data_IF_891078634022
#
_entry.id   IF_891078634022
#
_cell.length_a   1.000
_cell.length_b   1.000
_cell.length_c   1.000
_cell.angle_alpha   90.00
_cell.angle_beta   90.00
_cell.angle_gamma   90.00
#
_symmetry.space_group_name_H-M   'P 1'
#
loop_
_entity.id
_entity.type
_entity.pdbx_description
1 polymer ?
#
# COMPACT_ATOMS: atom_id res chain seq x y z
N UNK A 1 -12.39 22.78 0.26
CA UNK A 1 -10.79 21.87 -0.17
C UNK A 1 -10.06 23.03 -0.45
N UNK A 2 -9.14 23.18 -1.34
CA UNK A 2 -8.42 23.69 -2.15
C UNK A 2 -8.30 23.26 -3.27
N UNK A 3 -8.83 23.71 -4.66
CA UNK A 3 -8.90 23.06 -5.77
C UNK A 3 -7.36 22.46 -6.40
N UNK A 4 -7.42 21.78 -7.08
CA UNK A 4 -5.91 21.66 -7.86
C UNK A 4 -6.15 22.18 -9.57
N UNK A 5 -5.26 22.98 -9.16
CA UNK A 5 -5.07 23.92 -10.44
C UNK A 5 -3.81 23.50 -11.16
N UNK A 6 -3.83 22.75 -12.52
CA UNK A 6 -3.36 22.46 -13.53
C UNK A 6 -3.46 23.26 -14.58
N UNK A 7 -2.44 23.03 -15.47
CA UNK A 7 -2.56 23.59 -17.13
C UNK A 7 -3.46 22.60 -17.60
N UNK A 8 -3.70 20.92 -17.53
CA UNK A 8 -4.79 20.85 -18.09
C UNK A 8 -6.47 20.28 -17.57
N UNK A 9 -6.39 20.86 -15.96
CA UNK A 9 -7.85 20.68 -15.39
C UNK A 9 -7.48 21.40 -14.30
N UNK A 10 -8.81 21.82 -13.85
CA UNK A 10 -9.24 22.25 -12.47
C UNK A 10 -9.86 21.38 -11.83
N UNK A 11 -9.68 20.41 -10.64
CA UNK A 11 -9.77 19.36 -10.08
C UNK A 11 -10.31 19.60 -8.98
N UNK A 12 -11.07 18.76 -8.20
CA UNK A 12 -11.47 19.27 -6.48
C UNK A 12 -11.51 17.48 -6.09
N UNK A 13 -9.92 17.18 -5.52
CA UNK A 13 -9.29 16.39 -5.40
C UNK A 13 -9.42 15.81 -3.45
N UNK A 14 -10.07 14.74 -3.06
CA UNK A 14 -9.96 14.00 -1.92
C UNK A 14 -9.08 12.74 -2.02
N UNK A 15 -8.62 12.74 -0.64
CA UNK A 15 -7.80 11.41 -0.24
C UNK A 15 -8.77 10.41 0.10
N UNK A 16 -8.35 9.20 0.00
CA UNK A 16 -9.12 7.77 0.30
C UNK A 16 -7.98 7.14 1.83
N UNK A 17 -8.37 6.87 3.01
CA UNK A 17 -9.80 6.84 3.07
C UNK A 17 -10.07 8.38 3.20
N UNK A 18 -11.67 8.42 2.98
CA UNK A 18 -12.27 9.80 3.47
C UNK A 18 -11.93 10.46 4.85
N UNK A 19 -11.47 11.18 5.24
CA UNK A 19 -11.60 11.88 6.47
C UNK A 19 -12.29 13.44 6.68
N UNK A 20 -13.24 13.42 7.82
CA UNK A 20 -13.61 14.90 8.11
C UNK A 20 -12.63 16.07 8.19
N UNK A 21 -12.37 16.78 7.81
CA UNK A 21 -11.70 18.46 7.65
C UNK A 21 -10.34 16.94 7.78
N UNK A 22 -9.60 16.40 7.03
CA UNK A 22 -8.97 15.92 6.31
C UNK A 22 -7.52 17.41 6.28
N UNK A 23 -6.83 17.43 7.05
CA UNK A 23 -5.61 18.47 6.97
C UNK A 23 -4.43 18.30 5.85
N UNK A 24 -4.79 17.11 4.90
CA UNK A 24 -3.59 17.10 4.13
C UNK A 24 -4.40 16.94 2.99
N UNK A 25 -3.49 17.70 2.06
CA UNK A 25 -4.27 17.31 0.48
C UNK A 25 -3.52 16.27 -0.08
N UNK A 26 -4.60 15.64 -1.09
CA UNK A 26 -4.74 14.87 -2.28
C UNK A 26 -3.36 14.78 -3.07
N UNK A 27 -2.85 16.31 -2.75
CA UNK A 27 -1.86 16.34 -4.47
C UNK A 27 -0.74 16.99 -3.56
N UNK A 28 0.51 17.07 -3.94
CA UNK A 28 1.56 18.62 -3.69
C UNK A 28 2.23 18.95 -4.64
N UNK A 29 3.04 19.54 -4.32
CA UNK A 29 3.92 20.68 -5.26
C UNK A 29 4.37 20.07 -6.27
N UNK A 30 5.09 18.22 -6.43
CA UNK A 30 5.82 17.88 -7.39
C UNK A 30 4.34 17.41 -8.15
N UNK A 31 3.26 17.10 -7.96
CA UNK A 31 2.32 16.91 -9.18
C UNK A 31 2.10 18.00 -9.73
N UNK A 32 1.91 19.24 -9.04
CA UNK A 32 1.96 20.42 -10.04
C UNK A 32 3.47 20.83 -10.64
N UNK A 33 4.74 20.49 -10.40
CA UNK A 33 5.86 20.57 -10.94
C UNK A 33 6.00 19.61 -12.12
N UNK A 34 5.57 18.59 -12.14
CA UNK A 34 5.26 17.57 -12.97
C UNK A 34 4.67 17.91 -14.20
N UNK A 35 3.05 17.94 -14.00
CA UNK A 35 2.48 18.87 -15.07
C UNK A 35 2.58 20.08 -15.80
N UNK A 36 3.41 20.68 -15.20
CA UNK A 36 3.49 21.98 -15.68
C UNK A 36 4.84 21.88 -16.34
N UNK A 37 5.77 21.09 -15.95
CA UNK A 37 6.84 20.41 -17.17
C UNK A 37 6.51 19.77 -18.24
N UNK A 38 5.10 19.00 -17.95
CA UNK A 38 4.47 18.29 -19.34
C UNK A 38 3.82 19.29 -20.26
N UNK A 39 3.23 20.42 -19.59
CA UNK A 39 2.22 21.77 -20.46
C UNK A 39 3.24 21.70 -21.69
N UNK A 40 3.90 22.13 -21.65
CA UNK A 40 4.47 22.40 -23.15
C UNK A 40 5.07 21.68 -24.16
N UNK A 41 4.78 20.52 -23.71
CA UNK A 41 5.48 19.47 -24.61
C UNK A 41 4.26 18.90 -25.67
N UNK A 42 3.40 19.16 -26.91
CA UNK A 42 2.15 19.21 -27.36
C UNK A 42 1.75 17.63 -27.18
N UNK A 43 1.24 17.67 -26.35
CA UNK A 43 0.67 15.89 -26.16
C UNK A 43 -0.27 15.91 -26.97
N UNK A 44 0.14 14.32 -27.84
CA UNK A 44 -1.40 14.16 -28.52
C UNK A 44 -2.44 13.41 -27.78
N UNK A 45 -3.27 13.00 -28.17
CA UNK A 45 -4.44 11.92 -27.97
C UNK A 45 -4.00 10.53 -27.78
N UNK A 46 -2.71 10.17 -28.35
CA UNK A 46 -2.37 8.58 -28.98
C UNK A 46 -1.63 8.76 -27.77
N UNK A 47 -0.86 9.70 -27.60
CA UNK A 47 0.35 9.51 -26.62
C UNK A 47 -0.18 8.38 -25.26
N UNK A 48 0.92 7.25 -24.94
CA UNK A 48 0.36 6.51 -23.90
C UNK A 48 1.70 6.80 -22.62
N UNK A 49 0.68 7.24 -21.91
CA UNK A 49 1.47 7.76 -20.12
C UNK A 49 0.72 6.72 -19.27
N UNK A 50 2.15 6.17 -19.04
CA UNK A 50 2.58 5.49 -17.39
C UNK A 50 1.98 6.35 -16.41
N UNK A 51 1.40 6.72 -15.19
CA UNK A 51 1.73 7.10 -14.14
C UNK A 51 2.19 6.33 -12.94
N UNK A 52 3.15 6.14 -12.19
CA UNK A 52 3.57 5.08 -11.24
C UNK A 52 3.28 5.67 -9.55
N UNK A 53 2.76 5.33 -8.93
CA UNK A 53 2.35 5.71 -7.53
C UNK A 53 1.72 6.95 -7.65
N UNK A 54 0.30 7.14 -8.06
CA UNK A 54 -0.57 8.72 -8.39
C UNK A 54 -1.08 8.55 -7.22
N UNK A 55 -1.16 7.98 -5.75
CA UNK A 55 -1.77 7.79 -4.64
C UNK A 55 -3.20 7.85 -4.67
N UNK A 56 -3.63 9.37 -4.61
CA UNK A 56 -4.85 9.49 -5.12
C UNK A 56 -5.48 10.03 -6.80
N UNK A 57 -4.67 9.92 -7.77
CA UNK A 57 -5.07 10.31 -8.93
C UNK A 57 -4.78 11.43 -9.09
N UNK A 58 -4.43 12.19 -8.73
CA UNK A 58 -3.72 13.25 -8.96
C UNK A 58 -3.24 13.99 -10.66
N UNK A 59 -2.34 13.38 -10.84
CA UNK A 59 -1.74 13.10 -12.38
C UNK A 59 -2.32 12.46 -12.88
N UNK A 60 -3.26 11.38 -12.68
CA UNK A 60 -3.86 10.73 -13.85
C UNK A 60 -5.30 11.70 -13.87
N UNK A 61 -6.06 11.95 -13.40
CA UNK A 61 -7.16 12.38 -13.63
C UNK A 61 -7.35 13.87 -14.40
N UNK A 62 -5.73 14.94 -14.24
CA UNK A 62 -5.11 16.05 -14.83
C UNK A 62 -5.27 15.49 -16.38
N UNK A 63 -4.80 14.28 -16.54
CA UNK A 63 -4.21 13.88 -17.60
C UNK A 63 -5.20 12.95 -18.52
N UNK A 64 -7.11 12.79 -17.87
CA UNK A 64 -7.52 11.58 -18.52
C UNK A 64 -8.00 11.88 -19.72
N UNK A 65 -8.63 13.29 -19.49
CA UNK A 65 -8.81 13.50 -21.25
C UNK A 65 -8.12 14.29 -22.58
N UNK A 66 -6.51 14.15 -22.00
CA UNK A 66 -5.84 14.53 -23.04
C UNK A 66 -4.71 13.44 -23.82
N UNK A 67 -4.71 12.48 -23.14
CA UNK A 67 -4.12 11.35 -23.83
C UNK A 67 -4.31 9.80 -23.12
N UNK A 68 -3.78 8.58 -23.46
CA UNK A 68 -4.08 7.61 -23.45
C UNK A 68 -3.32 7.53 -21.71
N UNK A 69 -4.86 7.26 -20.87
CA UNK A 69 -3.55 7.01 -19.35
C UNK A 69 -3.79 5.78 -18.57
N UNK A 70 -2.37 5.19 -18.03
CA UNK A 70 -2.38 3.47 -17.65
C UNK A 70 -1.77 4.41 -15.96
N UNK A 71 -2.66 4.36 -15.04
CA UNK A 71 -2.12 4.20 -13.73
C UNK A 71 -1.81 3.10 -12.76
N UNK A 72 -0.36 2.82 -12.16
CA UNK A 72 -0.06 1.43 -11.12
C UNK A 72 0.64 2.20 -10.39
N UNK A 73 0.14 1.29 -8.99
CA UNK A 73 0.30 1.43 -7.98
C UNK A 73 0.11 0.29 -7.07
N UNK A 74 1.12 0.07 -5.81
CA UNK A 74 0.60 -0.77 -4.85
C UNK A 74 -0.62 -0.59 -3.66
N UNK A 75 -1.43 -0.06 -3.81
CA UNK A 75 -2.46 0.01 -2.91
C UNK A 75 -3.63 0.50 -3.14
N UNK A 76 -4.09 -0.27 -2.73
CA UNK A 76 -6.48 -0.34 -2.89
C UNK A 76 -6.40 0.58 -2.77
N UNK A 77 -6.09 1.25 -1.80
CA UNK A 77 -6.66 2.45 -1.34
C UNK A 77 -6.13 3.99 -2.37
N UNK A 78 -5.52 3.66 -2.97
CA UNK A 78 -5.42 4.12 -4.41
C UNK A 78 -6.02 3.78 -5.67
N UNK A 79 -6.23 3.15 -5.76
CA UNK A 79 -7.38 2.83 -6.67
C UNK A 79 -8.46 3.57 -6.15
N UNK A 80 -8.80 3.29 -5.03
CA UNK A 80 -10.74 4.12 -4.58
C UNK A 80 -10.20 5.66 -4.68
N UNK A 81 -9.05 5.85 -4.19
CA UNK A 81 -8.66 6.91 -4.06
C UNK A 81 -8.47 8.21 -6.23
N UNK A 82 -8.52 7.51 -6.85
CA UNK A 82 -8.54 7.59 -8.59
C UNK A 82 -9.92 7.52 -8.84
N UNK A 83 -10.77 6.44 -8.81
CA UNK A 83 -12.14 5.78 -8.93
C UNK A 83 -12.75 7.22 -8.10
N UNK A 84 -12.67 7.74 -7.20
CA UNK A 84 -13.57 8.81 -6.18
C UNK A 84 -13.11 9.85 -6.52
N UNK A 85 -12.12 10.02 -7.43
CA UNK A 85 -11.70 11.52 -7.57
C UNK A 85 -11.83 11.55 -9.19
N UNK A 86 -12.04 10.46 -10.10
CA UNK A 86 -12.71 10.51 -11.64
C UNK A 86 -13.86 10.87 -11.46
N UNK A 87 -14.83 10.36 -10.42
CA UNK A 87 -16.20 10.36 -10.38
C UNK A 87 -16.83 11.89 -10.02
N UNK A 88 -15.77 12.29 -8.94
CA UNK A 88 -16.04 13.88 -8.06
C UNK A 88 -15.94 15.05 -9.42
N UNK A 89 -14.87 14.86 -10.28
CA UNK A 89 -14.85 15.76 -11.57
C UNK A 89 -15.42 15.16 -12.88
N UNK A 90 -16.41 14.13 -12.70
CA UNK A 90 -17.29 13.74 -13.50
C UNK A 90 -16.58 13.67 -15.18
N UNK A 91 -15.49 12.67 -14.50
CA UNK A 91 -14.36 11.59 -15.36
C UNK A 91 -15.12 10.53 -15.61
N UNK A 92 -14.85 9.95 -16.86
CA UNK A 92 -15.30 8.38 -16.80
C UNK A 92 -14.25 7.13 -16.38
N UNK A 93 -14.69 6.57 -15.61
CA UNK A 93 -13.76 5.40 -15.07
C UNK A 93 -13.15 4.99 -15.64
N UNK A 94 -13.19 4.37 -17.12
CA UNK A 94 -12.08 3.84 -18.34
C UNK A 94 -11.40 5.01 -18.79
N UNK A 95 -11.65 6.12 -18.51
CA UNK A 95 -10.55 7.34 -18.57
C UNK A 95 -9.37 6.84 -18.12
N UNK A 96 -9.20 6.21 -17.36
CA UNK A 96 -7.72 5.78 -16.65
C UNK A 96 -7.79 4.13 -16.75
N UNK A 97 -6.62 3.38 -17.14
CA UNK A 97 -6.42 1.99 -16.88
C UNK A 97 -5.85 1.96 -15.82
N UNK A 98 -5.62 1.34 -14.71
CA UNK A 98 -5.35 0.83 -13.30
C UNK A 98 -4.84 -0.76 -13.42
N UNK A 99 -3.44 -0.58 -13.46
CA UNK A 99 -2.68 -1.59 -13.32
C UNK A 99 -2.39 -2.11 -11.97
N UNK A 100 -2.86 -3.35 -11.46
CA UNK A 100 -2.00 -3.49 -9.72
C UNK A 100 -0.40 -3.90 -9.72
N UNK A 101 0.40 -3.22 -9.21
CA UNK A 101 1.88 -3.14 -8.66
C UNK A 101 2.47 -4.93 -9.16
N UNK A 102 1.78 -5.75 -8.60
CA UNK A 102 1.59 -7.23 -8.82
C UNK A 102 1.44 -7.85 -10.51
N UNK A 103 0.53 -6.77 -10.99
CA UNK A 103 0.24 -7.38 -12.61
C UNK A 103 1.16 -6.73 -13.97
N UNK A 104 1.57 -7.38 -14.89
CA UNK A 104 2.54 -6.88 -15.87
C UNK A 104 1.80 -5.77 -16.30
N UNK A 105 2.55 -4.96 -16.83
CA UNK A 105 2.45 -3.54 -17.90
C UNK A 105 2.24 -3.96 -19.15
N UNK A 106 1.42 -3.20 -19.81
CA UNK A 106 1.33 -3.11 -21.11
C UNK A 106 1.61 -2.24 -21.55
N UNK A 107 2.74 -2.27 -22.26
CA UNK A 107 3.47 -0.76 -22.86
C UNK A 107 3.46 -1.22 -24.46
N UNK A 108 3.95 -0.64 -25.67
CA UNK A 108 5.34 0.79 -24.78
C UNK A 108 4.42 1.87 -24.37
N UNK A 109 4.92 2.69 -23.42
CA UNK A 109 4.44 4.22 -23.09
C UNK A 109 5.81 4.76 -23.36
N UNK A 110 5.15 6.48 -24.22
CA UNK A 110 6.05 7.34 -24.91
C UNK A 110 6.45 8.47 -23.66
N UNK A 111 5.69 8.40 -22.52
CA UNK A 111 6.21 9.14 -21.40
C UNK A 111 5.61 8.30 -19.65
N UNK A 112 6.45 7.76 -18.81
CA UNK A 112 6.49 7.23 -17.57
C UNK A 112 6.90 8.29 -16.60
N UNK A 113 5.57 9.15 -15.59
CA UNK A 113 5.32 9.51 -15.14
C UNK A 113 5.75 8.60 -13.43
N UNK A 114 6.20 8.92 -12.72
CA UNK A 114 7.13 8.10 -11.59
C UNK A 114 6.76 9.37 -9.90
N UNK A 115 5.69 8.96 -9.37
CA UNK A 115 5.94 9.76 -8.05
C UNK A 115 7.04 8.62 -7.02
N UNK A 116 8.29 9.20 -6.76
CA UNK A 116 8.95 8.38 -5.95
C UNK A 116 8.46 8.22 -4.91
N UNK A 117 7.98 6.83 -4.40
CA UNK A 117 7.78 5.80 -3.42
C UNK A 117 8.95 6.31 -1.79
N UNK A 118 8.10 5.84 -0.67
CA UNK A 118 8.76 5.52 0.60
C UNK A 118 9.33 4.61 0.41
N UNK A 119 9.08 3.64 -0.06
CA UNK A 119 10.00 2.04 0.13
C UNK A 119 10.78 2.01 -1.39
N UNK A 120 12.26 2.20 -1.48
CA UNK A 120 12.96 2.43 -2.14
C UNK A 120 13.12 1.39 -3.30
N UNK A 121 12.38 0.10 -2.50
CA UNK A 121 12.39 -1.06 -3.38
C UNK A 121 11.43 -1.71 -4.02
N UNK A 122 9.73 -1.00 -3.91
CA UNK A 122 9.18 -1.02 -4.61
C UNK A 122 9.52 0.19 -5.89
N UNK A 123 9.78 0.96 -6.05
CA UNK A 123 10.58 1.95 -6.94
C UNK A 123 11.15 1.19 -7.87
N UNK A 124 12.78 0.57 -7.40
CA UNK A 124 13.48 -0.78 -8.15
C UNK A 124 12.66 -1.57 -8.78
N UNK A 125 11.87 -2.20 -8.41
CA UNK A 125 10.82 -3.21 -9.10
C UNK A 125 10.28 -2.81 -9.93
N UNK A 126 9.63 -1.29 -9.55
CA UNK A 126 8.64 -0.61 -10.53
C UNK A 126 9.72 -0.43 -12.25
N UNK A 127 10.86 0.34 -11.70
CA UNK A 127 12.14 0.27 -12.84
C UNK A 127 12.35 -1.03 -13.52
N UNK A 128 12.73 -1.52 -12.76
CA UNK A 128 12.96 -3.51 -13.27
C UNK A 128 11.55 -3.53 -14.56
N UNK A 129 10.36 -3.59 -14.02
CA UNK A 129 9.65 -3.67 -15.20
C UNK A 129 9.28 -3.28 -16.23
N UNK A 130 9.67 -1.69 -15.99
CA UNK A 130 9.73 -0.88 -17.33
C UNK A 130 10.73 -1.76 -18.87
N UNK A 131 11.18 -2.36 -18.65
CA UNK A 131 12.18 -3.08 -19.47
C UNK A 131 11.57 -3.91 -20.18
N UNK A 132 11.28 -3.36 -21.87
CA UNK A 132 10.63 -3.54 -22.69
C UNK A 132 9.39 -3.13 -22.86
N UNK A 133 9.14 -1.68 -22.08
CA UNK A 133 7.74 -1.24 -22.21
C UNK A 133 7.64 0.48 -22.57
N UNK A 134 9.27 0.80 -23.09
CA UNK A 134 9.33 2.00 -23.38
C UNK A 134 8.84 2.11 -24.62
N UNK A 135 8.55 3.20 -25.41
CA UNK A 135 8.67 3.40 -26.87
C UNK A 135 10.02 3.75 -27.02
N UNK A 136 10.82 4.30 -28.21
CA UNK A 136 11.22 4.82 -29.01
C UNK A 136 11.31 5.62 -28.45
N UNK A 137 12.55 7.12 -28.16
CA UNK A 137 12.17 8.04 -27.78
C UNK A 137 11.23 8.94 -26.59
N UNK A 138 11.35 7.40 -25.90
CA UNK A 138 9.68 7.76 -24.43
C UNK A 138 10.89 8.31 -23.19
N UNK A 139 10.22 9.35 -22.66
CA UNK A 139 10.77 9.76 -21.40
C UNK A 139 10.50 9.47 -20.03
N UNK A 140 11.02 9.30 -19.15
CA UNK A 140 11.03 8.77 -17.87
C UNK A 140 11.29 10.08 -17.00
N UNK A 141 10.26 10.18 -16.24
CA UNK A 141 10.44 11.26 -15.41
C UNK A 141 9.82 10.99 -13.69
N UNK A 142 11.20 11.55 -13.03
CA UNK A 142 10.28 10.93 -11.67
C UNK A 142 10.44 12.32 -10.62
N UNK A 143 9.55 12.13 -9.91
CA UNK A 143 8.97 13.63 -8.87
C UNK A 143 8.31 13.03 -7.55
N UNK A 144 9.18 14.11 -6.78
CA UNK A 144 9.18 13.98 -4.92
C UNK A 144 9.26 15.45 -4.62
N UNK A 145 9.05 15.44 -3.10
CA UNK A 145 9.06 16.62 -2.57
C UNK A 145 10.63 16.64 -2.19
N UNK A 146 11.50 17.79 -2.49
CA UNK A 146 12.99 17.57 -1.74
C UNK A 146 13.22 16.64 -0.20
N UNK A 147 12.48 16.85 0.60
CA UNK A 147 13.07 16.09 1.45
C UNK A 147 11.99 14.73 1.29
N UNK A 148 11.71 14.03 1.05
CA UNK A 148 11.67 12.63 0.23
C UNK A 148 11.87 12.15 -0.60
N UNK A 149 13.54 12.76 -1.51
CA UNK A 149 13.53 12.55 -2.92
C UNK A 149 15.32 11.98 -2.43
N UNK A 150 15.38 11.21 -1.64
CA UNK A 150 16.46 10.52 -1.58
C UNK A 150 17.12 10.31 -2.73
N UNK A 151 18.89 10.53 -2.58
CA UNK A 151 20.02 10.38 -3.96
C UNK A 151 20.04 8.59 -4.53
N UNK A 152 19.89 7.89 -3.71
CA UNK A 152 19.43 6.80 -4.06
C UNK A 152 18.37 6.17 -5.08
N UNK A 153 17.00 7.25 -4.92
CA UNK A 153 16.10 7.48 -6.19
C UNK A 153 16.69 7.48 -7.76
N UNK A 154 17.54 8.64 -7.51
CA UNK A 154 18.11 8.51 -9.13
C UNK A 154 18.86 7.90 -9.14
N UNK A 155 19.76 6.65 -8.13
CA UNK A 155 21.15 5.93 -8.61
C UNK A 155 20.36 4.47 -8.99
N UNK A 156 18.71 4.36 -8.77
CA UNK A 156 18.30 3.18 -8.92
C UNK A 156 17.59 4.02 -10.37
N UNK A 157 17.28 4.49 -10.95
CA UNK A 157 16.47 5.36 -12.37
C UNK A 157 18.16 5.18 -13.31
N UNK A 158 19.08 5.84 -13.05
CA UNK A 158 20.43 6.00 -14.00
C UNK A 158 20.81 4.01 -13.99
N UNK A 159 20.40 3.42 -12.88
CA UNK A 159 20.93 1.92 -13.18
C UNK A 159 19.86 1.34 -14.18
N UNK A 160 18.80 1.61 -14.21
CA UNK A 160 17.88 0.70 -15.07
C UNK A 160 17.21 1.55 -15.62
N UNK A 161 17.32 2.56 -16.34
CA UNK A 161 16.74 3.29 -17.28
C UNK A 161 18.12 4.30 -17.97
N UNK A 162 18.54 4.64 -17.54
CA UNK A 162 19.33 5.11 -18.19
C UNK A 162 20.15 6.92 -17.20
N UNK A 163 20.82 7.62 -18.02
CA UNK A 163 21.32 8.98 -17.65
C UNK A 163 20.35 9.54 -16.81
N UNK A 164 20.44 10.23 -15.54
CA UNK A 164 19.69 11.03 -14.60
C UNK A 164 20.26 12.56 -14.72
N UNK A 165 19.40 13.31 -14.71
CA UNK A 165 19.73 15.04 -14.84
C UNK A 165 18.23 15.24 -13.82
N UNK A 166 18.80 16.09 -13.05
CA UNK A 166 17.94 16.62 -11.77
C UNK A 166 17.92 18.60 -12.56
N UNK A 167 16.15 18.75 -11.80
CA UNK A 167 15.56 19.93 -12.18
C UNK A 167 16.17 20.91 -11.08
N UNK A 168 16.16 22.43 -11.01
CA UNK A 168 15.80 23.04 -9.86
C UNK A 168 14.88 22.56 -8.88
N UNK A 169 14.78 23.21 -7.64
CA UNK A 169 13.71 23.08 -7.29
C UNK A 169 12.62 24.02 -6.96
N UNK A 170 11.38 23.21 -7.67
CA UNK A 170 10.35 25.04 -7.46
C UNK A 170 9.56 24.35 -6.45
N UNK A 171 8.83 24.89 -5.62
CA UNK A 171 8.29 24.87 -4.44
C UNK A 171 8.36 23.46 -3.48
N UNK A 172 9.67 23.54 -3.37
CA UNK A 172 10.34 21.98 -2.45
C UNK A 172 10.16 21.00 -3.05
N UNK A 173 9.56 20.79 -4.48
CA UNK A 173 9.35 19.62 -5.46
C UNK A 173 10.80 19.87 -6.39
N UNK A 174 11.16 18.36 -6.87
CA UNK A 174 12.18 18.53 -7.79
C UNK A 174 11.74 17.08 -8.61
N UNK A 175 12.07 17.33 -10.10
CA UNK A 175 12.31 16.12 -10.85
C UNK A 175 13.61 15.77 -11.17
N UNK A 176 13.42 14.42 -11.39
CA UNK A 176 14.39 13.57 -11.97
C UNK A 176 14.12 13.21 -13.15
N UNK A 177 15.28 13.63 -14.54
CA UNK A 177 14.76 12.99 -15.44
C UNK A 177 15.66 12.15 -16.13
N UNK A 178 15.74 10.82 -16.76
CA UNK A 178 16.32 9.72 -17.39
C UNK A 178 15.86 9.51 -18.25
N UNK A 179 16.77 9.51 -18.91
CA UNK A 179 17.19 9.43 -20.64
C UNK A 179 17.22 7.84 -20.81
N UNK A 180 16.27 7.16 -21.72
CA UNK A 180 16.44 5.80 -21.65
C UNK A 180 17.54 5.10 -22.90
N UNK A 181 18.08 4.53 -22.44
CA UNK A 181 19.31 3.48 -22.42
C UNK A 181 19.05 1.72 -22.93
N UNK A 182 19.64 1.15 -24.14
CA UNK A 182 19.62 -0.03 -24.67
C UNK A 182 20.03 -0.68 -23.21
N UNK A 183 19.63 -1.68 -22.38
CA UNK A 183 19.76 -2.21 -21.22
C UNK A 183 19.82 -3.76 -21.26
N UNK A 184 20.29 -4.62 -20.93
CA UNK A 184 20.40 -6.04 -21.02
C UNK A 184 18.69 -6.44 -19.61
N UNK A 185 18.23 -7.27 -20.09
CA UNK A 185 16.57 -7.74 -19.02
C UNK A 185 17.33 -7.89 -17.51
N UNK A 186 17.40 -6.76 -16.57
CA UNK A 186 17.60 -7.17 -14.87
C UNK A 186 16.69 -8.10 -14.39
N UNK A 187 17.18 -8.85 -13.45
CA UNK A 187 16.47 -10.02 -12.38
C UNK A 187 16.25 -9.20 -11.60
N UNK A 188 15.25 -9.36 -11.30
CA UNK A 188 14.34 -8.52 -9.46
C UNK A 188 15.06 -9.32 -8.83
N UNK A 189 15.54 -8.53 -7.82
CA UNK A 189 16.00 -9.28 -6.61
C UNK A 189 14.80 -9.58 -5.68
N UNK A 190 13.62 -9.59 -6.35
CA UNK A 190 12.30 -9.34 -5.02
C UNK A 190 11.73 -10.83 -5.57
N UNK A 191 11.01 -11.60 -5.11
CA UNK A 191 10.55 -11.57 -3.93
C UNK A 191 11.83 -11.78 -2.98
N UNK A 192 11.99 -11.21 -1.80
CA UNK A 192 13.04 -11.31 -0.84
C UNK A 192 12.41 -12.58 -0.20
N UNK A 193 13.63 -13.31 0.57
CA UNK A 193 13.26 -14.39 1.92
C UNK A 193 14.02 -14.32 2.87
N UNK A 194 13.08 -14.69 3.79
CA UNK A 194 13.92 -14.90 5.12
C UNK A 194 13.13 -16.10 6.03
N UNK A 195 13.68 -16.33 6.95
CA UNK A 195 13.28 -17.93 7.51
C UNK A 195 12.93 -17.97 9.25
N UNK A 196 11.82 -17.87 9.14
CA UNK A 196 11.74 -18.06 10.93
C UNK A 196 11.67 -19.82 11.63
N UNK A 197 12.26 -19.92 12.89
CA UNK A 197 12.51 -21.09 13.63
C UNK A 197 11.35 -21.71 14.44
N UNK A 198 10.19 -20.70 15.03
CA UNK A 198 9.29 -20.70 15.66
C UNK A 198 7.85 -19.87 15.12
N UNK A 199 6.86 -19.92 14.72
CA UNK A 199 6.88 -21.46 13.91
C UNK A 199 8.01 -21.77 12.59
N UNK A 200 8.19 -22.92 12.53
CA UNK A 200 9.51 -23.26 11.05
C UNK A 200 8.91 -22.57 10.04
N UNK A 201 9.04 -21.78 9.53
CA UNK A 201 8.61 -20.73 7.84
C UNK A 201 9.60 -20.26 7.19
N UNK A 202 9.29 -20.59 5.86
CA UNK A 202 10.35 -19.80 5.08
C UNK A 202 9.22 -19.14 4.66
N UNK A 203 9.42 -17.51 4.39
CA UNK A 203 8.73 -16.25 4.43
C UNK A 203 9.19 -15.74 3.14
N UNK A 204 8.43 -15.72 1.86
CA UNK A 204 8.89 -14.36 0.79
C UNK A 204 7.84 -13.17 1.00
N UNK A 205 8.73 -12.21 0.30
CA UNK A 205 8.40 -11.37 0.49
C UNK A 205 8.36 -9.64 -0.73
N UNK A 206 7.51 -10.02 -1.46
CA UNK A 206 7.94 -8.47 -2.61
C UNK A 206 8.04 -7.56 -1.77
N UNK A 207 8.22 -6.37 -2.88
CA UNK A 207 9.47 -5.58 -3.01
C UNK A 207 8.37 -4.41 -1.53
N UNK A 208 7.41 -4.24 -2.14
CA UNK A 208 6.51 -3.12 -1.02
C UNK A 208 6.39 -3.90 0.28
N UNK A 209 6.41 -4.81 0.29
CA UNK A 209 5.79 -5.88 1.79
C UNK A 209 6.56 -5.19 3.17
N UNK A 210 5.89 -4.77 4.16
CA UNK A 210 6.42 -4.40 5.16
C UNK A 210 7.48 -5.14 6.00
N UNK A 211 9.18 -4.85 6.61
CA UNK A 211 9.38 -5.62 7.11
C UNK A 211 9.68 -6.77 6.53
N UNK A 212 10.35 -6.49 4.63
CA UNK A 212 10.54 -7.43 4.14
C UNK A 212 11.89 -8.47 4.20
N UNK A 213 12.66 -8.01 5.34
CA UNK A 213 14.33 -8.67 5.22
C UNK A 213 14.42 -9.30 6.60
N UNK A 214 13.03 -9.25 7.33
CA UNK A 214 12.69 -10.24 8.54
C UNK A 214 11.48 -9.61 9.58
N UNK A 215 11.42 -10.48 10.21
CA UNK A 215 10.22 -10.69 11.33
C UNK A 215 10.26 -9.28 11.74
N UNK A 216 9.11 -8.45 11.49
CA UNK A 216 8.94 -7.22 12.12
C UNK A 216 8.52 -7.41 14.65
N UNK A 217 9.36 -6.37 14.89
CA UNK A 217 9.50 -6.35 16.07
C UNK A 217 8.14 -7.05 16.91
N UNK A 218 6.99 -5.97 16.45
CA UNK A 218 5.71 -6.00 17.44
C UNK A 218 5.02 -7.57 16.82
N UNK A 219 4.96 -8.10 15.63
CA UNK A 219 4.67 -9.29 15.38
C UNK A 219 5.22 -10.41 16.08
N UNK A 220 6.81 -9.92 16.72
CA UNK A 220 7.76 -10.87 17.44
C UNK A 220 7.28 -10.67 18.50
N UNK A 221 6.68 -9.99 18.62
CA UNK A 221 6.16 -9.90 20.51
C UNK A 221 4.45 -10.72 20.61
N UNK A 222 3.88 -10.47 19.50
CA UNK A 222 2.54 -11.01 19.26
C UNK A 222 2.50 -12.57 18.83
N UNK A 223 3.27 -12.83 18.07
CA UNK A 223 3.08 -14.66 18.01
C UNK A 223 3.48 -15.64 19.10
N UNK A 224 3.92 -15.58 20.12
CA UNK A 224 3.55 -16.37 21.36
C UNK A 224 2.19 -16.31 22.29
N UNK A 225 1.97 -15.41 22.15
CA UNK A 225 0.68 -14.74 23.24
C UNK A 225 -0.57 -15.32 21.47
N UNK A 226 -0.82 -15.71 20.49
CA UNK A 226 -1.97 -15.72 19.59
C UNK A 226 -2.42 -16.77 20.46
N UNK A 227 -4.46 -16.48 20.43
CA UNK A 227 -5.15 -17.64 20.66
C UNK A 227 -4.77 -18.92 20.04
N UNK A 228 -4.85 -19.83 20.28
CA UNK A 228 -4.80 -21.28 19.95
C UNK A 228 -5.85 -22.33 20.08
N UNK A 229 -5.17 -23.76 19.26
CA UNK A 229 -6.29 -24.67 19.65
C UNK A 229 -7.97 -24.24 19.13
N UNK A 230 -8.41 -23.41 18.57
CA UNK A 230 -9.53 -22.90 18.70
C UNK A 230 -9.97 -23.61 17.61
N UNK A 231 -11.48 -24.16 17.44
CA UNK A 231 -12.33 -24.88 16.62
C UNK A 231 -12.84 -24.15 15.15
N UNK A 232 -13.59 -24.47 14.45
CA UNK A 232 -13.94 -23.61 13.51
C UNK A 232 -14.82 -22.51 13.92
N UNK A 233 -13.98 -21.21 13.58
CA UNK A 233 -14.36 -19.92 13.87
C UNK A 233 -13.99 -19.35 12.15
N UNK A 234 -14.92 -18.15 12.49
CA UNK A 234 -14.45 -17.02 11.02
C UNK A 234 -13.44 -16.39 11.72
N UNK A 235 -11.69 -16.25 10.87
CA UNK A 235 -10.61 -15.32 11.29
C UNK A 235 -10.40 -13.91 10.31
N UNK A 236 -10.58 -13.19 10.57
CA UNK A 236 -9.37 -12.08 10.05
C UNK A 236 -7.87 -11.52 10.19
N UNK A 237 -7.19 -11.76 9.57
CA UNK A 237 -5.59 -10.97 9.74
C UNK A 237 -5.70 -9.69 9.22
N UNK A 238 -6.11 -8.44 10.05
CA UNK A 238 -6.31 -7.40 9.36
C UNK A 238 -4.92 -6.52 9.30
N UNK A 239 -4.73 -6.09 8.10
CA UNK A 239 -3.09 -5.78 7.58
C UNK A 239 -2.30 -6.70 7.47
N UNK A 240 -2.24 -7.84 7.16
CA UNK A 240 -1.99 -9.39 7.08
C UNK A 240 -0.53 -9.10 6.92
N UNK A 241 0.15 -8.11 6.03
CA UNK A 241 1.73 -8.04 5.67
C UNK A 241 1.96 -9.02 4.41
N UNK A 242 3.32 -9.71 4.89
CA UNK A 242 3.09 -11.21 4.74
C UNK A 242 2.23 -12.61 5.10
N UNK A 243 1.22 -12.49 5.60
CA UNK A 243 0.63 -13.45 6.29
C UNK A 243 1.11 -14.33 7.54
N UNK A 244 2.34 -13.91 8.09
CA UNK A 244 2.98 -14.79 9.47
C UNK A 244 2.22 -14.98 10.69
N UNK A 245 1.31 -13.30 11.27
CA UNK A 245 0.56 -13.97 12.00
C UNK A 245 -0.87 -15.02 11.34
N UNK A 246 -1.38 -14.68 10.49
CA UNK A 246 -2.91 -15.77 10.25
C UNK A 246 -1.89 -17.33 10.10
N UNK A 247 -1.00 -17.22 9.16
CA UNK A 247 -0.09 -18.45 9.45
C UNK A 247 0.18 -19.23 10.62
N UNK A 248 0.92 -18.76 11.44
CA UNK A 248 1.26 -19.39 12.75
C UNK A 248 -0.29 -19.64 13.49
N UNK A 249 -1.35 -19.00 13.88
CA UNK A 249 -2.58 -19.21 13.84
C UNK A 249 -3.04 -20.29 13.10
N UNK A 250 -3.27 -20.20 12.21
CA UNK A 250 -3.67 -21.57 11.57
C UNK A 250 -2.73 -22.58 11.64
N UNK A 251 -2.05 -22.95 11.75
CA UNK A 251 -0.81 -23.96 12.31
C UNK A 251 -1.60 -24.26 13.86
N UNK A 252 -1.98 -23.49 14.42
CA UNK A 252 -2.71 -24.44 15.78
C UNK A 252 -3.98 -24.59 15.84
N UNK A 253 -4.88 -24.11 14.48
CA UNK A 253 -6.23 -23.93 14.67
C UNK A 253 -6.85 -24.28 13.77
N UNK A 254 -6.52 -25.75 12.83
CA UNK A 254 -6.64 -26.38 11.47
C UNK A 254 -7.85 -26.24 11.04
N UNK A 255 -9.45 -25.84 11.83
CA UNK A 255 -10.50 -25.40 11.66
C UNK A 255 -10.68 -24.03 11.50
N UNK A 256 -10.52 -23.99 11.51
CA UNK A 256 -10.86 -22.24 11.05
C UNK A 256 -10.42 -21.52 9.58
N UNK A 257 -11.57 -20.83 9.36
CA UNK A 257 -11.84 -20.11 8.40
C UNK A 257 -11.43 -18.68 8.59
N UNK A 258 -10.09 -18.46 7.38
CA UNK A 258 -8.66 -17.79 7.58
C UNK A 258 -9.11 -16.55 6.28
N UNK A 259 -9.30 -15.27 6.64
CA UNK A 259 -9.13 -14.42 5.94
C UNK A 259 -7.87 -13.16 5.79
N UNK A 260 -7.18 -12.89 4.74
CA UNK A 260 -5.83 -12.13 5.13
C UNK A 260 -6.18 -11.02 4.54
N UNK A 261 -5.85 -9.88 4.68
CA UNK A 261 -6.81 -8.62 4.11
C UNK A 261 -5.33 -7.63 4.69
N UNK A 262 -5.20 -7.52 3.39
CA UNK A 262 -4.04 -5.83 3.43
C UNK A 262 -4.31 -5.10 2.24
N UNK A 263 -3.93 -3.54 1.82
CA UNK A 263 -4.35 -2.20 1.13
C UNK A 263 -3.44 -2.63 0.20
N UNK A 264 -1.94 -3.59 0.40
CA UNK A 264 -1.11 -3.94 -0.59
C UNK A 264 -1.22 -4.85 -1.31
N UNK A 265 -1.48 -5.15 -2.61
CA UNK A 265 -1.25 -6.02 -3.73
C UNK A 265 -0.37 -7.09 -3.23
N UNK A 266 0.89 -6.72 -3.31
CA UNK A 266 2.24 -6.65 -2.89
C UNK A 266 2.37 -8.17 -1.78
N UNK A 267 1.37 -7.36 -0.72
CA UNK A 267 1.28 -8.03 0.52
C UNK A 267 0.40 -9.20 0.79
N UNK A 268 -0.94 -8.85 -0.43
CA UNK A 268 -1.51 -9.79 -0.70
C UNK A 268 -1.21 -11.23 -1.08
N UNK A 269 -0.42 -10.85 -2.43
CA UNK A 269 0.21 -11.81 -3.11
C UNK A 269 1.31 -12.71 -2.08
N UNK A 270 1.72 -12.20 -1.28
CA UNK A 270 3.24 -12.52 -0.38
C UNK A 270 2.08 -13.36 0.41
N UNK A 271 1.18 -12.84 0.98
CA UNK A 271 0.82 -13.71 1.91
C UNK A 271 -0.20 -15.16 1.46
N UNK A 272 -0.30 -14.90 0.17
CA UNK A 272 -0.70 -15.95 -0.46
C UNK A 272 -0.40 -16.97 -1.02
N UNK A 273 1.00 -16.43 -1.43
CA UNK A 273 2.33 -17.65 -1.45
C UNK A 273 2.75 -18.41 -0.08
N UNK A 274 2.98 -17.54 0.98
CA UNK A 274 3.33 -17.70 2.00
C UNK A 274 2.40 -19.01 2.80
N UNK A 275 1.09 -18.84 2.40
CA UNK A 275 0.46 -19.77 2.85
C UNK A 275 0.13 -20.95 2.09
N UNK A 276 0.23 -20.96 0.65
CA UNK A 276 0.35 -22.20 -0.11
C UNK A 276 1.54 -23.00 0.32
N UNK A 277 2.58 -22.44 0.66
CA UNK A 277 4.04 -23.00 0.91
C UNK A 277 4.14 -23.53 2.63
N UNK A 278 3.20 -22.82 3.55
CA UNK A 278 3.14 -23.56 4.86
C UNK A 278 2.03 -24.20 5.08
N UNK A 279 0.97 -24.48 4.28
CA UNK A 279 -0.52 -24.93 4.98
C UNK A 279 -0.98 -25.40 3.10
N UNK A 280 -0.04 -25.48 2.56
CA UNK A 280 -0.57 -26.76 1.21
C UNK A 280 -2.34 -25.71 0.45
N UNK A 281 -2.74 -26.63 -0.04
CA UNK A 281 -4.10 -26.24 -0.19
C UNK A 281 -5.14 -25.91 0.60
N UNK A 282 -5.02 -25.59 1.50
CA UNK A 282 -5.82 -25.51 2.72
C UNK A 282 -6.38 -24.25 2.48
N UNK A 283 -7.87 -24.06 2.18
CA UNK A 283 -8.24 -22.69 1.78
C UNK A 283 -8.54 -21.73 2.85
N UNK A 284 -8.25 -20.58 1.89
CA UNK A 284 -8.30 -19.17 2.92
C UNK A 284 -8.86 -18.02 1.80
N UNK A 285 -8.81 -16.68 2.38
CA UNK A 285 -9.30 -15.75 1.65
C UNK A 285 -8.34 -14.82 1.49
N UNK A 286 -7.94 -14.43 0.56
CA UNK A 286 -6.90 -13.32 0.18
C UNK A 286 -7.44 -12.12 -0.43
N UNK A 287 -7.14 -10.65 0.10
CA UNK A 287 -8.31 -9.81 -0.11
C UNK A 287 -6.59 -8.24 -0.16
N UNK A 288 -6.69 -8.00 -1.09
CA UNK A 288 -6.77 -5.93 -1.25
C UNK A 288 -7.34 -5.17 -0.91
N UNK A 289 -7.53 -4.80 -0.03
CA UNK A 289 -8.83 -3.78 0.45
C UNK A 289 -8.65 -3.44 1.27
N UNK A 290 -9.62 -1.95 1.78
CA UNK A 290 -9.49 -1.16 2.34
C UNK A 290 -9.76 -1.82 3.87
N UNK A 291 -8.78 -2.56 4.18
CA UNK A 291 -9.15 -3.42 5.94
C UNK A 291 -10.50 -3.86 5.91
N UNK A 292 -11.59 -4.17 6.35
CA UNK A 292 -12.96 -4.97 6.52
C UNK A 292 -13.49 -4.09 6.39
N UNK A 293 -13.71 -2.74 5.63
CA UNK A 293 -14.79 -1.94 5.38
C UNK A 293 -16.07 -2.41 4.70
N UNK A 294 -15.51 -3.49 3.78
CA UNK A 294 -17.01 -4.60 3.08
C UNK A 294 -17.14 -5.75 3.55
N UNK A 295 -16.60 -6.21 4.69
CA UNK A 295 -16.68 -7.23 5.75
C UNK A 295 -18.31 -7.27 6.36
N UNK A 296 -18.80 -8.25 6.26
CA UNK A 296 -20.38 -8.07 6.35
C UNK A 296 -20.21 -7.91 8.59
N UNK A 297 -21.40 -7.30 8.59
CA UNK A 297 -21.41 -6.89 10.13
C UNK A 297 -21.58 -8.72 10.66
N UNK A 298 -21.27 -8.62 12.00
CA UNK A 298 -21.33 -9.78 12.79
C UNK A 298 -20.56 -11.04 12.04
N UNK A 299 -20.47 -11.46 11.40
CA UNK A 299 -19.45 -12.28 10.35
C UNK A 299 -18.21 -12.74 10.75
N UNK A 300 -17.16 -12.45 11.77
CA UNK A 300 -16.55 -12.87 12.29
C UNK A 300 -16.11 -13.04 13.75
N UNK A 301 -15.82 -13.81 14.21
CA UNK A 301 -15.59 -14.71 15.75
C UNK A 301 -14.77 -14.02 16.43
N UNK A 302 -12.70 -13.43 15.58
CA UNK A 302 -11.64 -13.25 15.86
C UNK A 302 -10.88 -12.11 14.98
N UNK A 303 -10.55 -11.62 15.18
CA UNK A 303 -9.53 -10.40 14.18
C UNK A 303 -8.18 -10.38 15.02
N UNK A 304 -7.28 -10.49 14.54
CA UNK A 304 -5.88 -10.58 14.77
C UNK A 304 -5.32 -8.97 13.81
N UNK A 305 -4.56 -8.43 14.77
CA UNK A 305 -3.87 -7.06 14.13
C UNK A 305 -2.83 -6.11 14.75
N UNK A 306 -1.76 -6.69 13.68
CA UNK A 306 -0.67 -5.89 14.21
C UNK A 306 -1.02 -4.28 13.46
N UNK A 307 -1.64 -2.78 13.32
CA UNK A 307 -2.01 -1.90 13.13
C UNK A 307 -0.30 -1.08 12.71
N UNK A 308 -0.37 -0.11 11.93
CA UNK A 308 0.99 0.60 11.38
C UNK A 308 1.28 1.53 12.84
N UNK A 309 2.47 1.76 13.15
CA UNK A 309 3.05 2.21 14.32
C UNK A 309 4.24 3.33 13.49
N UNK A 310 4.07 3.55 12.53
CA UNK A 310 5.39 4.64 12.19
C UNK A 310 5.31 5.64 11.12
N UNK A 311 3.93 5.44 10.66
CA UNK A 311 3.10 6.82 10.36
C UNK A 311 2.47 8.19 10.97
N UNK A 312 3.10 9.31 10.46
CA UNK A 312 3.47 10.41 11.62
C UNK A 312 2.15 10.50 12.44
N UNK A 313 2.32 10.57 13.74
CA UNK A 313 1.25 10.58 14.73
C UNK A 313 -0.33 10.82 14.65
N UNK A 314 -0.23 11.73 13.40
CA UNK A 314 -1.74 12.00 13.40
C UNK A 314 -2.38 10.71 12.08
N UNK A 315 -1.28 10.46 11.39
CA UNK A 315 -2.13 9.69 10.61
C UNK A 315 -2.06 8.62 11.10
N UNK A 316 -1.25 7.95 11.34
CA UNK A 316 -1.53 6.80 12.30
C UNK A 316 -2.29 6.20 13.25
N UNK A 317 -2.74 7.10 13.43
CA UNK A 317 -3.68 6.96 14.90
C UNK A 317 -5.47 7.21 14.34
N UNK A 318 -5.59 7.90 12.92
CA UNK A 318 -6.32 7.85 12.47
C UNK A 318 -6.95 6.51 11.89
N UNK A 319 -5.74 6.20 11.37
CA UNK A 319 -5.62 4.34 10.77
C UNK A 319 -5.88 3.40 11.92
N UNK A 320 -5.18 3.36 13.05
CA UNK A 320 -5.48 2.40 13.80
C UNK A 320 -6.63 2.22 14.25
N UNK A 321 -7.40 3.97 14.76
CA UNK A 321 -8.95 3.60 14.86
C UNK A 321 -9.68 3.31 14.22
N UNK A 322 -9.48 3.52 12.59
CA UNK A 322 -9.86 3.01 11.87
C UNK A 322 -10.67 1.70 11.58
N UNK A 323 -9.28 1.13 11.60
CA UNK A 323 -9.00 -0.14 11.61
C UNK A 323 -9.87 -1.02 12.72
N UNK A 324 -9.98 -0.78 14.39
CA UNK A 324 -10.76 -0.83 14.96
C UNK A 324 -11.72 -1.08 14.98
N UNK A 325 -12.61 0.46 14.70
CA UNK A 325 -13.91 0.15 14.24
C UNK A 325 -14.31 -0.62 13.06
N UNK A 326 -13.63 -0.83 12.05
CA UNK A 326 -13.72 -1.84 11.05
C UNK A 326 -14.04 -2.98 11.71
N UNK A 327 -12.98 -3.73 12.90
CA UNK A 327 -13.04 -5.37 13.06
C UNK A 327 -14.49 -4.98 14.71
N UNK A 328 -14.77 -4.05 15.10
CA UNK A 328 -15.89 -4.19 15.89
C UNK A 328 -16.67 -4.59 15.27
N UNK A 329 -17.64 -4.02 13.72
CA UNK A 329 -18.20 -4.23 13.28
C UNK A 329 -18.61 -5.11 12.70
N UNK A 330 -17.22 -5.63 12.27
CA UNK A 330 -17.47 -7.23 11.49
C UNK A 330 -17.43 -8.34 12.62
N UNK A 331 -16.86 -8.07 13.40
CA UNK A 331 -17.00 -9.31 15.04
C UNK A 331 -18.43 -9.74 15.28
N UNK A 332 -18.75 -11.04 15.38
CA UNK A 332 -20.09 -11.35 16.24
C UNK A 332 -20.42 -10.59 17.96
N UNK A 333 -21.12 -10.92 18.53
CA UNK A 333 -21.18 -10.44 20.10
C UNK A 333 -20.61 -11.41 20.49
N UNK A 334 -19.71 -11.11 21.45
CA UNK A 334 -18.81 -11.66 22.32
C UNK A 334 -17.29 -12.01 21.56
N UNK A 335 -17.53 -11.83 20.03
CA UNK A 335 -16.24 -11.88 19.39
C UNK A 335 -14.94 -10.73 20.07
N UNK A 336 -13.93 -11.58 18.88
CA UNK A 336 -12.23 -10.47 20.60
C UNK A 336 -11.73 -10.50 19.04
N UNK A 337 -11.01 -9.05 19.17
CA UNK A 337 -10.03 -8.29 18.30
C UNK A 337 -8.96 -8.37 19.30
N UNK A 338 -7.89 -8.89 18.74
CA UNK A 338 -6.20 -8.79 19.19
C UNK A 338 -5.33 -8.37 18.54
N UNK A 339 -4.77 -7.63 19.15
CA UNK A 339 -3.89 -6.28 18.62
C UNK A 339 -2.41 -6.68 19.74
N UNK A 340 -1.61 -6.09 18.83
CA UNK A 340 -0.39 -5.36 19.65
C UNK A 340 0.38 -4.33 19.20
N UNK A 341 0.41 -3.48 19.97
CA UNK A 341 0.64 -2.08 20.08
C UNK A 341 1.93 -1.77 20.94
N UNK A 342 2.47 -0.45 20.44
CA UNK A 342 3.49 0.21 21.18
C UNK A 342 2.94 0.60 22.48
N UNK A 343 3.60 0.70 23.88
CA UNK A 343 2.43 1.20 25.54
C UNK A 343 2.04 2.59 25.03
N UNK A 344 3.40 3.51 24.51
CA UNK A 344 2.91 5.00 24.38
C UNK A 344 1.67 5.03 23.38
N UNK A 345 1.39 4.75 22.99
CA UNK A 345 0.03 4.72 21.78
C UNK A 345 -1.29 4.34 22.72
N UNK A 346 -1.52 3.94 23.79
CA UNK A 346 -2.63 4.58 24.52
C UNK A 346 -3.78 3.48 23.63
N UNK A 347 -3.53 2.12 23.00
CA UNK A 347 -4.40 1.62 22.22
C UNK A 347 -5.66 1.06 23.52
N UNK A 348 -4.71 0.66 24.53
CA UNK A 348 -6.04 0.39 25.95
C UNK A 348 -7.15 1.37 26.04
N UNK A 349 -6.46 2.48 26.14
CA UNK A 349 -7.81 3.68 26.20
C UNK A 349 -8.64 4.04 24.94
N UNK A 350 -8.20 3.79 23.98
CA UNK A 350 -9.19 3.47 22.29
C UNK A 350 -9.89 2.31 22.26
N UNK A 351 -9.38 1.63 22.93
CA UNK A 351 -10.49 0.08 22.66
C UNK A 351 -11.48 0.14 23.32
N UNK A 352 -10.99 0.82 24.53
CA UNK A 352 -11.99 0.97 25.78
C UNK A 352 -13.65 1.71 25.29
N UNK A 353 -13.35 2.87 24.47
CA UNK A 353 -14.67 3.46 23.95
C UNK A 353 -15.28 2.65 22.87
N UNK A 354 -15.22 1.65 22.20
CA UNK A 354 -15.49 0.58 21.19
C UNK A 354 -15.85 -0.75 22.02
N UNK A 355 -15.23 -1.21 22.49
CA UNK A 355 -15.51 -2.91 23.32
C UNK A 355 -16.25 -2.21 24.56
N UNK A 356 -16.78 -3.39 25.29
CA UNK A 356 -17.25 -3.88 26.19
C UNK A 356 -16.07 -4.32 27.47
N UNK A 357 -15.04 -5.04 26.76
CA UNK A 357 -14.26 -5.54 27.78
C UNK A 357 -13.05 -5.65 26.97
N UNK A 358 -11.67 -4.89 27.52
CA UNK A 358 -10.39 -5.17 27.17
C UNK A 358 -9.48 -5.59 27.92
N UNK A 359 -8.58 -6.21 27.90
CA UNK A 359 -7.99 -7.26 28.67
C UNK A 359 -6.36 -7.23 28.29
N UNK A 360 -5.29 -7.12 29.31
CA UNK A 360 -3.56 -7.08 28.83
C UNK A 360 -3.19 -8.59 28.65
N UNK A 361 -3.01 -8.87 28.07
CA UNK A 361 -2.45 -10.63 27.51
C UNK A 361 -1.40 -10.90 28.24
N UNK A 362 -0.40 -9.78 27.34
CA UNK A 362 1.37 -9.65 27.86
C UNK A 362 1.15 -7.87 27.61
N UNK A 363 2.66 -7.61 27.72
CA UNK A 363 3.13 -6.88 27.77
C UNK A 363 4.76 -7.00 28.01
N UNK A 364 5.54 -6.02 27.19
CA UNK A 364 7.02 -6.09 27.71
C UNK A 364 7.35 -4.52 27.55
N UNK A 365 8.72 -4.21 27.84
CA UNK A 365 9.46 -2.53 27.89
C UNK A 365 8.52 -1.98 26.71
N UNK A 366 8.15 -2.56 25.93
CA UNK A 366 8.06 -1.65 24.22
C UNK A 366 6.87 -2.16 24.13
N UNK A 367 6.42 -2.99 23.90
CA UNK A 367 5.06 -3.61 23.44
C UNK A 367 3.99 -3.67 24.19
N UNK A 368 2.26 -4.09 24.20
CA UNK A 368 1.46 -4.42 24.70
C UNK A 368 0.82 -4.99 23.91
N UNK A 369 -0.07 -6.41 23.71
CA UNK A 369 -0.61 -7.17 23.97
C UNK A 369 -1.95 -7.15 24.47
N UNK A 370 -3.65 -6.68 23.77
CA UNK A 370 -4.56 -6.51 24.10
C UNK A 370 -5.71 -7.19 23.56
N UNK A 371 -6.14 -7.75 24.20
CA UNK A 371 -7.86 -8.83 23.93
C UNK A 371 -8.95 -7.30 23.96
N UNK A 372 -9.53 -7.19 23.08
CA UNK A 372 -10.87 -6.18 23.00
C UNK A 372 -11.70 -7.39 22.79
N UNK A 373 -12.92 -7.48 23.41
CA UNK A 373 -14.39 -8.22 23.39
C UNK A 373 -15.64 -6.97 22.66
N UNK A 374 -16.61 -7.30 22.15
CA UNK A 374 -17.48 -6.88 21.47
C UNK A 374 -19.02 -7.33 22.30
#
# INVERSE_FOLDING_TARGET
MPQFQTPYAQLDLIRQPEQQNDPLQAFDAADEYLLAHLHPQALSSDTRVLVLNDNFGALACSLATQVQVTSSGDSHLGLLGLQANLRRNQLPLEAVNFVQADQPLQGPFDRVLIRVPKTLALLEEQLIRLHGQLAPGAEVIAAGMVKHLPRAAGDLLERYIGPVNASLAVKKARLLFATPEPKAQPTSPYPSQYTLDKPALQLVNHANVFCREGLDIGTRAFLPHLPKHLGKIRVADLGCGNGVLAIAFALSSPQAEVTLVDESYMAAQSARENWASALGDRPATFLAADGLAQQEADSLDLVLCNPPFHQQQVVGDFLAWRMFQQARAALVKGGELWIVGNRHLGYHAKLKRLFRGVEQVAANPKFVILKAIK
#
